data_IF_707741398505
#
_entry.id   IF_707741398505
#
_cell.length_a   1.000
_cell.length_b   1.000
_cell.length_c   1.000
_cell.angle_alpha   90.00
_cell.angle_beta   90.00
_cell.angle_gamma   90.00
#
_symmetry.space_group_name_H-M   'P 1'
#
loop_
_entity.id
_entity.type
_entity.pdbx_description
1 polymer ?
#
# COMPACT_ATOMS: atom_id res chain seq x y z
N UNK A 1 11.89 -2.17 3.88
CA UNK A 1 12.09 -3.71 3.59
C UNK A 1 10.75 -4.69 3.25
N UNK A 2 9.94 -4.36 2.23
CA UNK A 2 8.44 -4.92 1.89
C UNK A 2 8.62 -4.73 0.22
N UNK A 3 7.28 -5.87 -0.04
CA UNK A 3 6.58 -5.56 -1.27
C UNK A 3 5.00 -5.37 -0.89
N UNK A 4 4.17 -4.73 -1.64
CA UNK A 4 3.03 -4.16 -1.92
C UNK A 4 2.75 -4.06 -2.80
N UNK A 5 1.62 -5.13 -3.44
CA UNK A 5 1.48 -4.83 -5.25
C UNK A 5 -0.41 -4.61 -4.68
N UNK A 6 -0.43 -3.60 -5.67
CA UNK A 6 -2.16 -3.08 -6.19
C UNK A 6 -2.37 -3.60 -7.41
N UNK A 7 -3.61 -3.64 -7.82
CA UNK A 7 -4.33 -3.40 -8.91
C UNK A 7 -6.20 -3.52 -8.79
N UNK A 8 -5.96 -2.83 -10.37
CA UNK A 8 -7.41 -2.52 -10.52
C UNK A 8 -7.87 -4.03 -11.66
N UNK A 9 -9.15 -4.44 -11.32
CA UNK A 9 -10.07 -5.31 -12.23
C UNK A 9 -11.50 -5.30 -11.91
N UNK A 10 -12.09 -4.76 -13.25
CA UNK A 10 -13.75 -4.91 -12.94
C UNK A 10 -14.27 -3.92 -12.13
N UNK A 11 -13.94 -2.68 -11.98
CA UNK A 11 -13.98 -2.03 -10.76
C UNK A 11 -13.70 -2.42 -9.34
N UNK A 12 -13.01 -3.55 -9.29
CA UNK A 12 -12.33 -3.71 -7.95
C UNK A 12 -11.09 -3.27 -7.70
N UNK A 13 -10.35 -3.09 -6.67
CA UNK A 13 -8.90 -3.50 -6.14
C UNK A 13 -8.56 -4.56 -5.49
N UNK A 14 -7.37 -4.92 -5.76
CA UNK A 14 -6.83 -5.46 -4.95
C UNK A 14 -5.69 -5.56 -4.81
N UNK A 15 -5.19 -5.59 -3.57
CA UNK A 15 -4.28 -5.04 -2.58
C UNK A 15 -3.72 -6.25 -2.45
N UNK A 16 -2.09 -6.69 -2.76
CA UNK A 16 -1.32 -8.39 -1.59
C UNK A 16 0.00 -7.44 -1.08
N UNK A 17 0.47 -7.99 0.14
CA UNK A 17 1.42 -7.60 0.59
C UNK A 17 2.05 -8.60 1.13
N UNK A 18 4.03 -8.70 1.47
CA UNK A 18 4.53 -9.74 2.02
C UNK A 18 4.32 -9.53 3.63
N UNK A 19 5.24 -10.56 4.39
CA UNK A 19 5.23 -10.18 6.01
C UNK A 19 6.29 -10.16 6.78
N UNK A 20 7.35 -10.01 5.51
CA UNK A 20 8.86 -9.34 6.48
C UNK A 20 8.67 -9.01 7.44
N UNK A 21 9.14 -8.44 8.72
CA UNK A 21 9.37 -7.19 9.74
C UNK A 21 11.37 -7.86 9.71
N UNK A 22 11.93 -6.76 9.06
CA UNK A 22 13.37 -6.20 9.48
C UNK A 22 13.81 -6.05 10.43
N UNK A 23 14.68 -5.75 10.90
CA UNK A 23 15.63 -4.78 11.77
C UNK A 23 17.34 -5.29 11.88
N UNK A 24 17.83 -4.63 10.84
CA UNK A 24 18.84 -4.72 10.58
C UNK A 24 19.06 -6.07 9.57
N UNK A 25 19.92 -7.26 9.65
CA UNK A 25 19.58 -8.66 8.33
C UNK A 25 18.43 -9.04 9.49
N UNK A 26 18.39 -9.14 10.64
CA UNK A 26 17.41 -10.16 10.98
C UNK A 26 15.73 -9.88 10.75
N UNK A 27 15.58 -11.11 10.14
CA UNK A 27 14.40 -11.10 9.50
C UNK A 27 13.09 -11.64 10.39
N UNK A 28 11.88 -11.20 11.04
CA UNK A 28 10.98 -11.99 11.41
C UNK A 28 9.61 -11.80 10.57
N UNK A 29 8.97 -13.11 10.29
CA UNK A 29 7.89 -13.20 9.94
C UNK A 29 6.50 -12.57 10.32
N UNK A 30 6.15 -11.27 10.55
CA UNK A 30 4.86 -10.99 11.09
C UNK A 30 3.59 -11.67 10.62
N UNK A 31 2.83 -12.17 12.21
CA UNK A 31 1.25 -12.21 11.74
C UNK A 31 0.34 -11.28 11.12
N UNK A 32 0.73 -9.61 12.44
CA UNK A 32 0.33 -8.87 12.01
C UNK A 32 0.78 -8.14 10.55
N UNK A 33 -0.72 -8.23 9.82
CA UNK A 33 -0.45 -8.52 8.18
C UNK A 33 -0.20 -6.56 7.87
N UNK A 34 0.50 -6.55 6.54
CA UNK A 34 0.44 -5.08 6.04
C UNK A 34 -0.47 -4.73 5.17
N UNK A 35 -1.53 -5.45 4.73
CA UNK A 35 -2.98 -5.20 3.83
C UNK A 35 -3.72 -5.36 4.94
N UNK A 36 -4.75 -4.51 4.52
CA UNK A 36 -6.10 -4.64 5.85
C UNK A 36 -7.11 -3.38 5.12
N UNK A 37 -7.85 -3.68 6.28
CA UNK A 37 -9.00 -2.83 5.66
C UNK A 37 -10.11 -1.75 6.91
N UNK A 38 -10.31 -0.45 6.60
CA UNK A 38 -10.68 0.35 7.75
C UNK A 38 -11.66 1.06 6.66
N UNK A 39 -12.80 0.85 7.14
CA UNK A 39 -14.04 1.28 6.36
C UNK A 39 -14.35 0.94 5.09
N UNK A 40 -14.94 2.12 4.09
CA UNK A 40 -14.71 1.28 3.22
C UNK A 40 -13.61 1.17 2.05
N UNK A 41 -12.51 1.60 2.84
CA UNK A 41 -10.97 1.88 2.31
C UNK A 41 -9.88 0.24 2.35
N UNK A 42 -9.14 0.20 1.84
CA UNK A 42 -8.37 -0.94 1.40
C UNK A 42 -6.85 -0.10 1.15
N UNK A 43 -5.84 -1.06 2.34
CA UNK A 43 -4.50 -0.67 2.46
C UNK A 43 -4.09 -1.37 2.49
N UNK A 44 -2.26 -1.11 1.72
CA UNK A 44 -1.60 -1.76 1.81
C UNK A 44 -0.09 -0.90 2.37
N UNK A 45 0.65 -0.87 3.00
CA UNK A 45 1.62 -0.03 3.53
C UNK A 45 3.14 -0.45 3.63
N UNK A 46 3.92 0.05 3.75
CA UNK A 46 5.56 -0.18 3.64
C UNK A 46 5.55 0.65 4.47
N UNK A 47 6.75 1.59 4.67
CA UNK A 47 8.14 2.65 5.35
C UNK A 47 8.05 1.78 7.29
N UNK A 48 6.42 1.89 8.03
CA UNK A 48 6.74 1.60 8.98
C UNK A 48 5.67 0.77 9.56
N UNK A 49 5.63 -0.54 10.53
CA UNK A 49 4.47 -0.92 11.36
C UNK A 49 3.54 0.16 11.96
N UNK A 50 4.32 0.87 12.38
CA UNK A 50 3.53 2.10 13.44
C UNK A 50 2.74 2.66 12.81
N UNK A 51 3.22 3.10 11.40
CA UNK A 51 2.05 4.01 10.91
C UNK A 51 1.27 2.93 10.48
N UNK A 52 1.39 2.04 9.94
CA UNK A 52 0.34 0.68 9.17
C UNK A 52 -0.98 0.82 10.61
N UNK A 53 -0.14 0.60 11.94
CA UNK A 53 -1.42 0.79 12.82
C UNK A 53 -1.89 1.85 13.20
N UNK A 54 -1.55 3.07 12.91
CA UNK A 54 -2.54 4.32 13.25
C UNK A 54 -3.34 4.21 11.87
N UNK A 55 -2.69 4.48 10.86
CA UNK A 55 -3.83 4.16 9.57
C UNK A 55 -5.06 3.04 9.90
N UNK A 56 -4.58 1.80 10.52
CA UNK A 56 -5.62 0.80 10.71
C UNK A 56 -7.09 1.21 12.35
N UNK A 57 -6.19 1.60 13.26
CA UNK A 57 -6.95 2.03 14.44
C UNK A 57 -7.28 3.22 14.65
N UNK A 58 -6.56 4.12 14.39
CA UNK A 58 -6.80 5.71 14.90
C UNK A 58 -7.40 6.63 13.27
N UNK A 59 -7.21 5.88 12.72
CA UNK A 59 -7.64 7.05 11.39
C UNK A 59 -9.35 6.39 11.17
N UNK A 60 -9.67 8.09 10.98
CA UNK A 60 -11.29 7.84 11.23
C UNK A 60 -11.50 8.61 9.68
N UNK A 61 -11.97 7.90 8.21
CA UNK A 61 -11.97 8.71 7.41
C UNK A 61 -13.45 8.84 6.93
N UNK A 62 -13.83 10.27 6.08
CA UNK A 62 -15.51 10.78 6.10
C UNK A 62 -15.38 10.19 4.91
N UNK A 63 -16.75 9.97 4.44
CA UNK A 63 -17.21 9.63 3.04
C UNK A 63 -16.70 10.48 2.04
N UNK A 64 -16.31 9.86 0.83
CA UNK A 64 -15.61 11.00 0.37
C UNK A 64 -16.08 11.59 -1.10
N UNK A 65 -17.08 11.69 -1.04
CA UNK A 65 -18.32 12.95 -1.55
C UNK A 65 -17.95 11.75 -3.27
N UNK A 66 -18.51 12.97 -4.67
CA UNK A 66 -18.29 12.19 -5.56
C UNK A 66 -16.94 12.59 -6.73
N UNK A 67 -16.49 13.50 -5.77
CA UNK A 67 -14.85 13.68 -6.68
C UNK A 67 -13.86 13.07 -5.64
N UNK A 68 -13.46 12.14 -5.93
CA UNK A 68 -13.08 11.04 -5.37
C UNK A 68 -11.15 11.70 -5.68
N UNK A 69 -11.19 12.37 -6.69
CA UNK A 69 -9.85 12.99 -6.77
C UNK A 69 -9.34 13.67 -5.94
N UNK A 70 -10.48 14.85 -6.07
CA UNK A 70 -10.11 15.72 -5.12
C UNK A 70 -10.33 15.88 -3.79
N UNK A 71 -10.99 14.80 -3.42
CA UNK A 71 -11.02 14.35 -2.09
C UNK A 71 -9.37 13.73 -1.26
N UNK A 72 -8.87 13.16 -2.26
CA UNK A 72 -8.08 12.20 -1.79
C UNK A 72 -6.71 13.05 -1.82
N UNK A 73 -6.68 14.08 -2.62
CA UNK A 73 -5.51 14.98 -2.35
C UNK A 73 -5.76 15.91 -1.42
N UNK A 74 -7.10 16.79 -0.72
CA UNK A 74 -7.50 17.21 0.25
C UNK A 74 -8.00 16.63 1.41
N UNK A 75 -9.12 16.15 1.84
CA UNK A 75 -9.69 15.93 2.90
C UNK A 75 -9.21 14.69 3.17
N UNK A 76 -8.66 14.05 2.73
CA UNK A 76 -7.80 12.54 2.59
C UNK A 76 -6.39 12.87 3.57
N UNK A 77 -5.43 13.56 2.60
CA UNK A 77 -4.23 13.80 3.28
C UNK A 77 -4.24 14.39 4.41
N UNK A 78 -4.80 15.96 4.65
CA UNK A 78 -5.17 16.55 5.70
C UNK A 78 -5.88 15.44 6.94
N UNK A 79 -7.12 14.60 7.12
CA UNK A 79 -7.14 13.89 7.53
C UNK A 79 -6.15 12.89 8.30
N UNK A 80 -5.56 12.05 7.36
CA UNK A 80 -4.38 11.31 7.65
C UNK A 80 -3.13 12.24 8.45
N UNK A 81 -2.58 12.85 7.75
CA UNK A 81 -1.29 14.19 8.47
C UNK A 81 -1.83 14.06 9.71
N UNK A 82 -3.39 14.80 9.94
CA UNK A 82 -3.36 14.78 11.81
C UNK A 82 -3.33 13.71 12.42
N UNK A 83 -3.85 12.40 11.77
CA UNK A 83 -3.68 11.14 12.61
C UNK A 83 -2.36 10.69 12.64
N UNK A 84 -1.17 10.84 11.82
CA UNK A 84 -0.40 10.63 12.12
C UNK A 84 0.87 11.41 12.94
N UNK A 85 0.49 12.97 13.24
CA UNK A 85 1.30 13.64 14.03
C UNK A 85 0.67 13.54 15.71
N UNK A 86 -1.22 13.07 15.65
CA UNK A 86 -1.29 12.91 17.09
C UNK A 86 -1.34 11.67 17.49
N UNK A 87 -0.92 10.65 16.36
CA UNK A 87 -0.34 9.45 16.63
C UNK A 87 1.24 9.36 16.89
N UNK A 88 1.98 10.08 17.10
CA UNK A 88 3.36 10.58 17.31
C UNK A 88 4.21 10.06 16.07
N UNK A 89 3.88 9.69 14.66
CA UNK A 89 4.50 9.21 13.75
C UNK A 89 5.10 10.07 12.94
N UNK A 90 4.18 11.35 12.52
CA UNK A 90 4.91 12.25 11.93
C UNK A 90 6.16 13.17 12.17
N UNK A 91 6.85 13.31 11.40
CA UNK A 91 7.99 13.57 10.74
C UNK A 91 8.46 15.20 10.32
N UNK A 92 9.23 16.05 10.55
CA UNK A 92 9.95 16.79 9.66
C UNK A 92 11.18 16.73 9.22
N UNK A 93 11.14 16.82 7.46
CA UNK A 93 13.14 17.07 6.89
C UNK A 93 12.46 18.50 6.21
N UNK A 94 13.93 19.10 6.68
CA UNK A 94 13.72 20.56 5.93
C UNK A 94 12.66 21.21 6.30
N UNK A 95 11.91 21.26 7.00
CA UNK A 95 10.09 21.68 7.60
C UNK A 95 9.59 21.28 6.85
N UNK A 96 9.22 20.53 5.65
CA UNK A 96 8.22 19.80 5.39
C UNK A 96 7.84 18.78 6.08
N UNK A 97 6.55 17.96 6.16
CA UNK A 97 5.87 17.33 6.98
C UNK A 97 6.17 15.79 6.16
N UNK A 98 6.15 14.90 6.80
CA UNK A 98 6.70 13.11 6.19
C UNK A 98 6.02 12.34 7.13
N UNK A 99 5.50 11.32 6.03
CA UNK A 99 4.35 10.21 6.91
C UNK A 99 5.26 8.90 6.32
N UNK A 100 4.37 8.65 5.67
CA UNK A 100 4.91 7.01 4.85
C UNK A 100 4.23 6.92 3.79
N UNK A 101 5.00 6.10 2.83
CA UNK A 101 4.36 5.43 1.63
C UNK A 101 3.25 3.89 1.78
N UNK A 102 2.36 4.28 0.98
CA UNK A 102 1.04 3.05 1.08
C UNK A 102 0.09 3.13 0.21
N UNK A 103 -0.41 2.14 -0.35
CA UNK A 103 -1.01 1.87 -1.47
C UNK A 103 -3.04 1.74 -0.83
N UNK A 104 -3.64 2.72 -1.48
CA UNK A 104 -5.16 2.67 -0.78
C UNK A 104 -5.76 2.29 -2.09
N UNK A 105 -6.77 1.20 -1.81
CA UNK A 105 -8.14 1.28 -2.56
C UNK A 105 -9.14 1.59 -2.15
N UNK A 106 -10.03 2.52 -2.95
CA UNK A 106 -11.48 2.96 -2.47
C UNK A 106 -12.25 3.08 -3.95
N UNK A 107 -13.72 2.83 -4.01
CA UNK A 107 -14.57 2.95 -4.98
C UNK A 107 -13.64 2.03 -5.73
N UNK A 108 -13.30 1.47 -6.01
CA UNK A 108 -12.70 0.43 -7.24
C UNK A 108 -11.46 1.48 -7.95
N UNK A 109 -10.91 2.40 -7.21
CA UNK A 109 -9.79 3.07 -7.92
C UNK A 109 -8.52 3.22 -6.85
N UNK A 110 -7.23 2.84 -7.18
CA UNK A 110 -5.88 2.38 -6.72
C UNK A 110 -5.10 3.40 -6.67
N UNK A 111 -4.56 4.13 -5.59
CA UNK A 111 -4.20 5.65 -5.55
C UNK A 111 -2.48 5.25 -4.45
N UNK A 112 -1.33 5.62 -5.08
CA UNK A 112 -0.45 5.56 -3.98
C UNK A 112 -0.14 6.89 -3.82
N UNK A 113 -0.32 6.79 -1.89
CA UNK A 113 0.73 7.71 -0.91
C UNK A 113 1.77 7.43 -0.93
N UNK A 114 2.50 8.71 -0.97
CA UNK A 114 4.40 9.03 -0.75
C UNK A 114 4.27 9.94 0.25
N UNK A 115 5.76 9.73 1.10
CA UNK A 115 5.91 9.98 2.15
C UNK A 115 5.59 11.76 2.13
N UNK A 116 5.85 12.61 1.39
CA UNK A 116 5.21 13.56 1.16
C UNK A 116 3.86 14.02 0.93
N UNK A 117 3.17 13.41 1.25
CA UNK A 117 1.47 13.48 0.93
C UNK A 117 1.56 13.36 0.01
N UNK A 118 2.45 13.19 -1.57
CA UNK A 118 1.80 13.01 -2.80
C UNK A 118 0.90 11.52 -3.30
N UNK A 119 -0.20 12.52 -3.92
CA UNK A 119 -1.39 11.10 -4.09
C UNK A 119 -1.01 11.10 -5.93
N UNK A 120 -0.69 10.16 -6.17
CA UNK A 120 -0.42 9.30 -7.63
C UNK A 120 -1.30 8.04 -7.45
N UNK A 121 -1.76 8.15 -8.98
CA UNK A 121 -2.29 6.74 -9.96
C UNK A 121 -1.68 6.71 -11.38
N UNK A 122 -1.38 5.10 -10.83
CA UNK A 122 -0.65 4.47 -12.10
C UNK A 122 -1.54 4.27 -13.39
N UNK A 123 -1.09 4.57 -14.46
CA UNK A 123 -1.99 4.59 -15.88
C UNK A 123 -2.27 2.99 -16.10
N UNK A 124 -1.16 2.12 -15.55
CA UNK A 124 -1.78 1.04 -16.25
C UNK A 124 -2.70 0.00 -15.10
N UNK A 125 -3.21 0.46 -14.26
CA UNK A 125 -4.32 -0.11 -13.59
C UNK A 125 -3.11 -0.99 -12.93
N UNK A 126 -2.18 -0.75 -11.86
CA UNK A 126 -0.96 -1.20 -11.14
C UNK A 126 -0.49 -0.96 -10.67
N UNK A 127 -0.19 -0.93 -9.01
CA UNK A 127 1.23 -0.17 -8.31
C UNK A 127 1.71 -1.09 -7.91
N UNK A 128 2.94 -1.06 -7.50
CA UNK A 128 3.64 -1.66 -6.32
C UNK A 128 4.69 -0.24 -5.16
N UNK A 129 4.47 -1.15 -4.38
CA UNK A 129 5.67 0.03 -3.23
C UNK A 129 6.59 -0.98 -2.24
N UNK A 130 7.47 -0.23 -1.92
CA UNK A 130 8.65 -1.00 -0.86
C UNK A 130 10.05 -1.22 -2.11
N UNK A 131 11.47 -2.20 -1.12
CA UNK A 131 11.90 -2.19 -1.78
C UNK A 131 11.82 -3.13 -3.05
N UNK A 132 10.53 -3.83 -3.02
CA UNK A 132 10.18 -5.25 -3.82
C UNK A 132 9.53 -4.78 -5.28
N UNK A 133 9.36 -3.41 -4.97
CA UNK A 133 8.35 -2.60 -6.50
C UNK A 133 9.28 -3.09 -7.69
N UNK A 134 9.85 -2.52 -7.79
CA UNK A 134 10.33 -3.00 -9.64
C UNK A 134 10.06 -4.03 -10.12
N UNK A 135 10.77 -5.04 -8.93
CA UNK A 135 10.33 -7.07 -9.61
C UNK A 135 9.11 -7.06 -9.54
N UNK A 136 8.32 -6.49 -8.50
CA UNK A 136 6.82 -6.84 -9.04
C UNK A 136 6.22 -6.42 -10.20
N UNK A 137 6.63 -4.56 -10.06
CA UNK A 137 6.06 -4.18 -11.41
C UNK A 137 6.56 -4.76 -12.68
N UNK A 138 7.58 -5.09 -12.73
CA UNK A 138 8.31 -5.82 -14.04
C UNK A 138 7.23 -7.52 -14.21
N UNK A 139 7.06 -7.98 -13.26
CA UNK A 139 6.55 -9.35 -12.99
C UNK A 139 4.58 -9.03 -13.62
N UNK A 140 4.52 -7.89 -12.90
CA UNK A 140 2.78 -7.54 -13.15
C UNK A 140 3.02 -6.84 -15.08
N UNK A 141 3.79 -6.12 -15.64
CA UNK A 141 4.01 -5.62 -16.60
C UNK A 141 4.10 -7.04 -17.77
N UNK A 142 4.89 -8.16 -17.10
CA UNK A 142 4.91 -9.18 -18.22
C UNK A 142 3.63 -10.14 -18.40
N UNK A 143 2.82 -10.24 -17.52
CA UNK A 143 1.69 -10.99 -16.52
C UNK A 143 0.20 -9.97 -17.31
N UNK A 144 0.55 -8.80 -17.78
CA UNK A 144 -0.66 -8.14 -18.34
C UNK A 144 -1.03 -9.09 -19.74
N UNK A 145 -2.48 -8.99 -19.94
CA UNK A 145 -3.17 -9.30 -20.98
C UNK A 145 -3.44 -10.44 -20.51
N UNK A 146 -2.72 -11.78 -19.77
CA UNK A 146 -2.48 -13.38 -19.66
C UNK A 146 -3.63 -13.37 -19.28
N UNK A 147 -4.87 -12.70 -19.30
CA UNK A 147 -6.25 -13.69 -18.90
C UNK A 147 -6.10 -14.28 -17.05
N UNK A 148 -5.12 -14.01 -16.18
CA UNK A 148 -4.67 -14.36 -14.98
C UNK A 148 -5.79 -13.46 -14.32
N UNK A 149 -5.99 -14.49 -13.01
CA UNK A 149 -6.97 -14.29 -12.05
C UNK A 149 -6.19 -13.26 -11.20
N UNK A 150 -6.59 -11.59 -10.97
CA UNK A 150 -6.16 -10.72 -10.03
C UNK A 150 -5.38 -11.38 -8.93
N UNK A 151 -6.08 -12.10 -7.85
CA UNK A 151 -5.03 -12.70 -7.00
C UNK A 151 -4.03 -13.61 -7.32
N UNK A 152 -3.81 -14.00 -8.37
CA UNK A 152 -2.93 -15.20 -8.69
C UNK A 152 -2.20 -14.40 -9.22
N UNK A 153 -2.47 -13.50 -10.33
CA UNK A 153 -0.80 -12.22 -10.44
C UNK A 153 -0.21 -11.26 -9.85
N UNK A 154 -1.40 -10.68 -8.52
CA UNK A 154 -0.65 -10.43 -7.09
C UNK A 154 0.36 -11.21 -6.35
N UNK A 155 0.07 -12.64 -6.15
CA UNK A 155 0.95 -13.69 -5.89
C UNK A 155 1.77 -14.24 -6.64
N UNK A 156 1.81 -14.01 -7.75
CA UNK A 156 3.26 -14.36 -8.69
C UNK A 156 3.99 -13.02 -8.57
N UNK A 157 3.74 -11.77 -8.53
CA UNK A 157 4.42 -10.54 -8.77
C UNK A 157 5.16 -10.85 -7.03
N UNK A 158 4.57 -10.72 -5.79
CA UNK A 158 5.23 -10.90 -4.88
C UNK A 158 6.00 -12.34 -4.90
N UNK A 159 5.78 -13.11 -5.27
CA UNK A 159 6.90 -14.27 -5.22
C UNK A 159 8.19 -14.01 -6.17
N UNK A 160 7.72 -13.32 -7.30
CA UNK A 160 9.08 -12.74 -7.92
C UNK A 160 9.68 -11.55 -6.89
N UNK A 161 9.12 -10.65 -6.33
CA UNK A 161 9.85 -10.01 -5.17
C UNK A 161 10.62 -10.71 -4.31
N UNK A 162 9.67 -11.61 -3.67
CA UNK A 162 10.44 -12.50 -2.24
C UNK A 162 11.66 -13.22 -3.03
N UNK A 163 11.26 -13.54 -4.37
CA UNK A 163 13.16 -14.01 -4.87
C UNK A 163 14.17 -13.43 -5.08
N UNK A 164 14.00 -12.38 -5.30
CA UNK A 164 14.83 -11.16 -5.81
C UNK A 164 15.22 -10.03 -4.55
N UNK A 165 14.59 -9.96 -3.35
CA UNK A 165 14.49 -8.86 -2.76
C UNK A 165 14.80 -9.53 -1.80
N UNK A 166 15.64 -9.35 -0.36
CA UNK A 166 16.06 -9.85 0.66
C UNK A 166 15.07 -9.77 2.01
N UNK A 167 14.14 -8.02 1.24
CA UNK A 167 13.38 -7.38 2.19
C UNK A 167 12.19 -8.00 2.35
N UNK A 168 11.27 -9.15 1.49
CA UNK A 168 10.18 -9.50 1.02
C UNK A 168 10.03 -11.24 1.19
N UNK A 169 9.13 -11.90 2.36
CA UNK A 169 8.83 -12.38 2.98
C UNK A 169 7.58 -13.08 2.46
N UNK A 170 6.97 -14.36 2.11
CA UNK A 170 5.93 -14.47 2.71
C UNK A 170 5.77 -14.94 4.13
N UNK A 171 4.50 -15.58 4.74
CA UNK A 171 3.06 -15.84 3.58
C UNK A 171 2.93 -14.33 3.24
N UNK A 172 1.99 -14.46 1.77
CA UNK A 172 1.43 -13.41 1.62
C UNK A 172 -0.34 -13.31 1.90
N UNK A 173 -0.37 -12.10 2.29
CA UNK A 173 -1.81 -11.76 2.49
C UNK A 173 -2.44 -11.02 1.30
N UNK A 174 -3.45 -11.24 0.37
CA UNK A 174 -4.19 -10.32 -0.72
C UNK A 174 -5.93 -10.17 0.07
N UNK A 175 -6.00 -8.94 -0.14
CA UNK A 175 -7.60 -8.17 -0.22
C UNK A 175 -8.29 -8.05 -1.20
N UNK A 176 -9.20 -7.90 -1.25
CA UNK A 176 -9.81 -7.06 -2.26
C UNK A 176 -10.81 -6.14 -1.80
N UNK A 177 -11.25 -5.00 -2.06
CA UNK A 177 -12.29 -3.85 -1.74
C UNK A 177 -13.69 -4.29 -1.94
#
# INVERSE_FOLDING_TARGET
MTAIVGLTRGGSVFIGGDSAGLSGLSLAVRADTKVFRNGGYLFGFTSSFRMGQLIRYSLSLPDPGDDLDRFMVTTFVDTLRDCLKTGGWARKDEEQELGGTFLVGVRGRLFTVHDDYQVAKAADGYSAIGCGDQVALGALYATSGRGMRPRARIRLALGAAERFSAGVRGPFTCLRN
#
